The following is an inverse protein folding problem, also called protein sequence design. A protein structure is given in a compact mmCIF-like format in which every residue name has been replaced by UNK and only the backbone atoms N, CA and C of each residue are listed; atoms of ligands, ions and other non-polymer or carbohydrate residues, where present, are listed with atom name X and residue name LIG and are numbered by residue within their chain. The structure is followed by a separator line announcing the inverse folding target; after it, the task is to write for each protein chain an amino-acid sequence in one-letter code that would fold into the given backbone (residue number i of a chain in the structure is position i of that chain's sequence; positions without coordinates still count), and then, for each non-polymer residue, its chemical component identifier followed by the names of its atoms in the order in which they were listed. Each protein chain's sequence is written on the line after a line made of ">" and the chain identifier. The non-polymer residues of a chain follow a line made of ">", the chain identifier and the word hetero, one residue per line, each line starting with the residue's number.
data_IF_490131137044
#
_entry.id   IF_490131137044
#
_cell.length_a   1.000
_cell.length_b   1.000
_cell.length_c   1.000
_cell.angle_alpha   90.00
_cell.angle_beta   90.00
_cell.angle_gamma   90.00
#
_symmetry.space_group_name_H-M   'P 1'
#
loop_
_entity.id
_entity.type
_entity.pdbx_description
1 polymer ?
#
# COMPACT_ATOMS: atom_id res chain seq x y z
N UNK A 1 -8.80 -28.34 -26.56
CA UNK A 1 -7.70 -27.27 -26.31
C UNK A 1 -7.30 -28.03 -24.77
N UNK A 2 -6.11 -28.30 -25.02
CA UNK A 2 -5.52 -29.28 -23.36
C UNK A 2 -5.32 -27.60 -22.78
N UNK A 3 -5.38 -27.62 -21.63
CA UNK A 3 -5.13 -26.27 -21.09
C UNK A 3 -3.47 -25.78 -20.21
N UNK A 4 -2.81 -27.09 -20.67
CA UNK A 4 -1.01 -26.84 -20.99
C UNK A 4 -0.86 -25.89 -21.78
N UNK A 5 -1.63 -25.79 -22.92
CA UNK A 5 -1.58 -25.11 -24.56
C UNK A 5 -2.11 -23.57 -24.19
N UNK A 6 -2.42 -23.62 -22.88
CA UNK A 6 -3.31 -22.18 -22.80
C UNK A 6 -3.14 -21.35 -21.41
N UNK A 7 -2.07 -21.64 -21.19
CA UNK A 7 -1.03 -21.39 -19.87
C UNK A 7 0.15 -20.56 -20.57
N UNK A 8 0.52 -19.10 -20.29
CA UNK A 8 1.39 -18.56 -20.51
C UNK A 8 2.80 -18.90 -20.85
N UNK A 9 2.96 -19.96 -19.32
CA UNK A 9 4.22 -20.37 -19.03
C UNK A 9 4.56 -21.97 -19.03
N UNK A 10 5.48 -22.31 -18.81
CA UNK A 10 6.03 -23.88 -18.92
C UNK A 10 5.44 -24.96 -17.84
N UNK A 11 5.35 -24.08 -16.80
CA UNK A 11 5.51 -24.77 -15.03
C UNK A 11 3.98 -25.52 -14.64
N UNK A 12 4.04 -26.18 -13.48
CA UNK A 12 2.77 -26.50 -13.34
C UNK A 12 2.77 -26.95 -11.70
N UNK A 13 2.13 -27.08 -10.77
CA UNK A 13 1.66 -28.11 -9.80
C UNK A 13 0.75 -29.18 -9.58
N UNK A 14 1.33 -30.18 -9.48
CA UNK A 14 0.31 -31.25 -9.54
C UNK A 14 0.73 -31.88 -8.29
N UNK A 15 -0.38 -32.92 -8.15
CA UNK A 15 -0.10 -33.66 -7.41
C UNK A 15 0.32 -35.21 -7.98
N UNK A 16 1.07 -35.85 -6.85
CA UNK A 16 2.12 -37.27 -7.74
C UNK A 16 1.22 -38.16 -7.72
N UNK A 17 0.32 -38.26 -7.02
CA UNK A 17 -1.01 -39.31 -7.01
C UNK A 17 -2.17 -38.87 -6.50
N UNK A 18 -2.95 -38.59 -7.07
CA UNK A 18 -4.41 -38.13 -7.42
C UNK A 18 -5.60 -38.63 -6.44
N UNK A 19 -5.36 -39.97 -6.18
CA UNK A 19 -5.76 -40.70 -5.72
C UNK A 19 -5.66 -40.54 -3.67
N UNK A 20 -4.17 -40.25 -3.22
CA UNK A 20 -3.84 -40.06 -2.05
C UNK A 20 -3.92 -38.26 -1.93
N UNK A 21 -3.70 -37.50 -3.27
CA UNK A 21 -3.68 -36.00 -2.74
C UNK A 21 -4.90 -35.68 -3.11
N UNK A 22 -6.19 -34.67 -2.95
CA UNK A 22 -6.81 -33.56 -3.41
C UNK A 22 -6.65 -32.59 -3.50
N UNK A 23 -6.82 -32.18 -4.78
CA UNK A 23 -6.30 -30.47 -5.05
C UNK A 23 -7.74 -29.65 -4.41
N UNK A 24 -7.27 -28.58 -4.11
CA UNK A 24 -8.04 -27.52 -3.88
C UNK A 24 -8.66 -26.80 -4.85
N UNK A 25 -10.44 -26.83 -4.72
CA UNK A 25 -11.30 -26.61 -5.91
C UNK A 25 -10.62 -24.85 -6.12
N UNK A 26 -11.15 -24.50 -7.19
CA UNK A 26 -10.60 -22.60 -7.51
C UNK A 26 -11.62 -21.97 -6.46
N UNK A 27 -12.56 -22.10 -6.33
CA UNK A 27 -13.30 -21.58 -4.97
C UNK A 27 -12.26 -21.37 -3.55
N UNK A 28 -12.11 -22.96 -3.27
CA UNK A 28 -10.99 -22.58 -1.76
C UNK A 28 -9.84 -21.69 -2.26
N UNK A 29 -9.10 -21.68 -3.10
CA UNK A 29 -8.10 -21.19 -3.72
C UNK A 29 -8.17 -19.30 -3.68
N UNK A 30 -9.19 -18.84 -4.27
CA UNK A 30 -10.01 -17.79 -4.34
C UNK A 30 -10.89 -16.98 -2.69
N UNK A 31 -11.35 -18.07 -2.07
CA UNK A 31 -11.68 -17.99 -1.23
C UNK A 31 -10.73 -17.85 -0.16
N UNK A 32 -9.06 -18.49 -0.30
CA UNK A 32 -8.22 -17.99 1.19
C UNK A 32 -7.48 -16.40 0.57
N UNK A 33 -7.60 -16.33 -0.48
CA UNK A 33 -7.40 -15.06 -1.01
C UNK A 33 -8.21 -13.62 -0.05
N UNK A 34 -9.12 -14.07 -0.26
CA UNK A 34 -10.59 -13.20 0.44
C UNK A 34 -10.22 -13.00 1.44
N UNK A 35 -10.28 -14.03 2.41
CA UNK A 35 -9.72 -14.04 3.70
C UNK A 35 -8.85 -13.36 4.42
N UNK A 36 -7.49 -14.00 3.48
CA UNK A 36 -6.24 -13.70 3.82
C UNK A 36 -6.31 -11.81 3.70
N UNK A 37 -6.96 -11.68 2.64
CA UNK A 37 -7.35 -9.92 2.21
C UNK A 37 -7.72 -9.44 3.21
N UNK A 38 -9.22 -10.03 4.00
CA UNK A 38 -10.32 -9.44 5.27
C UNK A 38 -9.00 -9.24 6.31
N UNK A 39 -8.95 -10.06 6.55
CA UNK A 39 -7.76 -10.42 7.79
C UNK A 39 -6.90 -9.25 7.94
N UNK A 40 -6.04 -9.52 6.90
CA UNK A 40 -4.93 -8.19 6.80
C UNK A 40 -5.24 -7.14 6.89
N UNK A 41 -6.48 -6.36 6.26
CA UNK A 41 -7.04 -5.42 6.10
C UNK A 41 -7.80 -5.00 7.64
N UNK A 42 -8.08 -5.52 8.51
CA UNK A 42 -8.60 -5.62 9.81
C UNK A 42 -7.35 -5.36 10.47
N UNK A 43 -6.77 -5.88 10.78
CA UNK A 43 -5.11 -5.79 11.29
C UNK A 43 -4.71 -4.91 10.67
N UNK A 44 -4.71 -4.46 9.41
CA UNK A 44 -3.93 -3.01 9.36
C UNK A 44 -4.62 -2.03 9.99
N UNK A 45 -5.63 -1.73 9.80
CA UNK A 45 -6.21 -0.92 10.35
C UNK A 45 -6.08 -0.74 11.35
N UNK A 46 -5.73 -1.48 12.69
CA UNK A 46 -5.64 -1.51 14.20
C UNK A 46 -4.39 -0.89 14.14
N UNK A 47 -3.16 -1.73 13.87
CA UNK A 47 -1.64 -1.92 13.33
C UNK A 47 -0.73 -0.93 12.85
N UNK A 48 -1.33 -0.37 11.61
CA UNK A 48 -1.35 0.93 11.14
C UNK A 48 -1.43 2.19 11.61
N UNK A 49 -2.15 2.05 12.92
CA UNK A 49 -2.31 3.22 13.31
C UNK A 49 -1.63 3.28 14.32
N UNK A 50 -0.40 4.40 14.72
CA UNK A 50 0.55 4.84 15.45
C UNK A 50 0.51 4.88 16.77
N UNK A 51 -0.80 5.25 17.13
CA UNK A 51 -1.22 5.31 18.93
C UNK A 51 -0.63 3.80 18.91
N UNK A 52 -2.03 3.11 18.53
CA UNK A 52 -2.20 1.83 18.99
C UNK A 52 -0.09 0.93 19.00
N UNK A 53 0.36 0.91 18.20
CA UNK A 53 1.47 0.72 17.96
C UNK A 53 2.32 1.31 19.37
N UNK A 54 2.32 2.49 19.31
CA UNK A 54 3.28 3.28 20.66
C UNK A 54 2.53 2.46 22.00
N UNK A 55 1.41 2.62 22.25
CA UNK A 55 0.98 1.72 23.14
C UNK A 55 1.42 0.34 23.46
N UNK A 56 1.44 -0.52 22.15
CA UNK A 56 1.51 -1.46 22.46
C UNK A 56 3.33 -1.44 22.15
N UNK A 57 3.84 -0.82 22.20
CA UNK A 57 5.78 -1.00 22.08
C UNK A 57 5.83 -0.09 23.83
N UNK A 58 4.85 0.21 24.73
CA UNK A 58 5.25 0.87 25.64
C UNK A 58 5.80 2.15 25.71
N UNK A 59 5.73 2.79 24.66
CA UNK A 59 6.11 4.38 24.55
C UNK A 59 7.51 4.11 24.02
N UNK A 60 8.15 3.27 23.91
CA UNK A 60 9.92 2.93 23.50
C UNK A 60 10.29 3.47 22.50
N UNK A 61 9.08 2.76 21.14
CA UNK A 61 9.14 3.07 19.51
C UNK A 61 8.36 3.91 19.25
N UNK A 62 8.62 4.49 18.20
CA UNK A 62 7.69 5.42 17.02
C UNK A 62 7.43 6.99 17.55
N UNK A 63 8.15 7.55 18.51
CA UNK A 63 8.30 8.56 19.03
C UNK A 63 8.58 9.67 18.13
N UNK A 64 9.25 9.51 17.05
CA UNK A 64 9.48 10.61 16.44
C UNK A 64 9.29 10.65 14.84
N UNK A 65 8.22 11.83 15.20
CA UNK A 65 7.84 11.97 13.83
C UNK A 65 8.12 12.42 12.47
N UNK A 66 9.37 13.25 13.02
CA UNK A 66 10.25 13.67 11.89
C UNK A 66 10.94 13.15 11.16
N UNK A 67 11.18 11.54 11.62
CA UNK A 67 12.06 11.21 11.13
C UNK A 67 11.75 10.44 9.18
N UNK A 68 13.05 10.72 8.78
CA UNK A 68 12.99 10.48 7.25
C UNK A 68 12.80 9.54 7.08
N UNK A 69 12.86 8.49 8.10
CA UNK A 69 13.07 6.96 7.40
C UNK A 69 12.07 6.19 6.75
N UNK A 70 10.88 6.76 6.90
CA UNK A 70 9.68 6.50 5.89
C UNK A 70 9.89 6.68 4.66
N UNK A 71 10.90 7.77 4.03
CA UNK A 71 11.21 7.70 2.89
C UNK A 71 11.59 6.04 2.04
N UNK A 72 12.28 5.59 3.13
CA UNK A 72 13.00 4.30 2.65
C UNK A 72 11.88 2.97 3.24
N UNK A 73 11.14 3.11 4.18
CA UNK A 73 10.44 2.07 4.86
C UNK A 73 9.56 1.16 3.69
N UNK A 74 9.29 1.86 2.49
CA UNK A 74 8.45 1.29 1.23
C UNK A 74 9.42 0.39 0.92
N UNK A 75 10.69 0.36 0.50
CA UNK A 75 11.41 -0.61 0.38
C UNK A 75 11.56 -1.99 0.92
N UNK A 76 11.58 -1.56 1.90
CA UNK A 76 11.54 -2.88 3.44
C UNK A 76 10.16 -4.18 3.46
N UNK A 77 9.18 -3.03 3.07
CA UNK A 77 7.98 -3.07 2.41
C UNK A 77 8.09 -4.46 1.49
N UNK A 78 8.67 -3.72 0.09
CA UNK A 78 8.79 -4.32 -1.32
C UNK A 78 9.50 -5.54 -1.10
N UNK A 79 10.67 -5.67 -0.19
CA UNK A 79 11.47 -6.83 0.08
C UNK A 79 10.50 -7.27 1.03
N UNK A 80 9.72 -7.21 1.88
CA UNK A 80 9.16 -8.38 2.26
C UNK A 80 7.63 -8.91 1.58
N UNK A 81 7.22 -8.34 1.05
CA UNK A 81 6.29 -9.08 0.38
C UNK A 81 6.91 -9.98 -0.99
N UNK A 82 8.02 -9.28 -1.99
CA UNK A 82 8.79 -10.65 -2.38
C UNK A 82 9.09 -11.35 -1.68
N UNK A 83 10.03 -11.42 -0.73
CA UNK A 83 10.27 -12.43 0.39
C UNK A 83 8.89 -13.22 0.75
N UNK A 84 7.60 -12.69 1.18
CA UNK A 84 6.82 -13.79 1.69
C UNK A 84 6.36 -14.95 0.05
N UNK A 85 6.58 -14.03 -1.19
CA UNK A 85 6.11 -15.16 -2.20
C UNK A 85 6.79 -15.58 -2.64
N UNK A 86 8.53 -15.58 -2.09
CA UNK A 86 9.40 -16.73 -2.85
C UNK A 86 9.44 -17.80 -1.34
N UNK A 87 9.19 -17.57 -0.03
CA UNK A 87 9.24 -18.48 0.63
C UNK A 87 7.03 -19.30 0.28
N UNK A 88 6.60 -18.76 -0.39
CA UNK A 88 5.51 -19.59 -0.18
C UNK A 88 5.73 -20.31 -1.36
N UNK A 89 6.37 -20.29 -2.42
CA UNK A 89 7.28 -20.82 -4.00
C UNK A 89 8.21 -22.10 -2.88
N UNK A 90 9.04 -22.01 -2.44
CA UNK A 90 10.13 -22.79 -1.42
C UNK A 90 8.87 -23.61 -0.63
N UNK A 91 7.55 -23.13 -0.01
CA UNK A 91 6.93 -24.23 0.36
C UNK A 91 5.97 -25.56 -0.10
N UNK A 92 5.40 -24.80 -1.45
CA UNK A 92 5.46 -25.34 -2.62
C UNK A 92 5.79 -26.40 -3.02
N UNK A 93 7.09 -26.08 -3.76
CA UNK A 93 8.40 -26.89 -4.23
C UNK A 93 8.49 -27.98 -3.19
N UNK A 94 8.54 -27.59 -1.86
CA UNK A 94 9.45 -28.92 -0.90
C UNK A 94 8.28 -29.80 -0.24
N UNK A 95 6.76 -29.46 -1.17
CA UNK A 95 5.72 -29.70 -0.08
C UNK A 95 5.79 -31.54 -1.03
N UNK A 96 5.95 -32.64 0.03
CA UNK A 96 5.96 -34.20 -0.05
C UNK A 96 4.13 -34.13 -0.61
N UNK A 97 4.57 -35.05 -2.21
CA UNK A 97 2.82 -35.35 -2.42
C UNK A 97 2.68 -34.70 -3.73
N UNK A 98 4.04 -33.72 -4.38
CA UNK A 98 3.28 -32.68 -5.37
C UNK A 98 4.36 -32.85 -6.08
N UNK A 99 4.39 -32.84 -7.49
CA UNK A 99 5.19 -32.25 -8.77
C UNK A 99 4.87 -30.90 -8.81
N UNK A 100 6.43 -30.17 -8.77
CA UNK A 100 6.19 -28.65 -8.67
C UNK A 100 7.77 -28.34 -9.98
N UNK A 101 7.64 -27.83 -11.00
CA UNK A 101 8.55 -27.92 -11.97
C UNK A 101 8.47 -26.00 -12.76
N UNK A 102 8.83 -25.43 -11.64
CA UNK A 102 8.91 -24.15 -11.29
C UNK A 102 10.13 -23.55 -10.88
N UNK A 103 10.77 -22.58 -11.32
CA UNK A 103 11.68 -21.91 -10.67
C UNK A 103 11.24 -20.97 -9.76
N UNK A 104 11.56 -21.05 -8.34
CA UNK A 104 11.11 -19.87 -6.91
C UNK A 104 10.97 -18.95 -7.36
N UNK A 105 11.91 -18.21 -8.14
CA UNK A 105 11.36 -16.55 -8.94
C UNK A 105 10.04 -16.55 -9.70
N UNK A 106 10.03 -17.44 -10.57
CA UNK A 106 9.05 -17.31 -11.38
C UNK A 106 7.66 -17.69 -10.94
N UNK A 107 7.23 -18.63 -9.60
CA UNK A 107 6.39 -18.41 -9.07
C UNK A 107 6.07 -17.09 -7.77
N UNK A 108 7.32 -16.36 -7.51
CA UNK A 108 7.33 -15.41 -6.70
C UNK A 108 7.02 -14.08 -7.75
N UNK A 109 7.70 -13.94 -8.87
CA UNK A 109 6.91 -12.84 -9.40
C UNK A 109 5.11 -12.82 -10.15
N UNK A 110 4.56 -14.33 -10.10
CA UNK A 110 3.64 -14.67 -10.44
C UNK A 110 2.58 -14.09 -9.44
N UNK A 111 3.02 -14.27 -7.89
CA UNK A 111 2.61 -13.96 -6.79
C UNK A 111 2.52 -12.73 -6.82
N UNK A 112 2.87 -12.01 -7.69
CA UNK A 112 2.65 -9.97 -7.24
C UNK A 112 1.53 -9.79 -8.19
N UNK A 113 1.05 -10.52 -8.89
CA UNK A 113 -0.37 -10.36 -9.95
C UNK A 113 -1.37 -10.33 -8.56
N UNK A 114 -1.07 -10.83 -7.21
CA UNK A 114 -2.63 -11.26 -6.56
C UNK A 114 -3.11 -10.05 -5.84
N UNK A 115 -4.19 -10.13 -6.41
CA UNK A 115 -5.05 -8.97 -5.68
C UNK A 115 -4.96 -8.46 -4.00
N UNK A 116 -4.70 -7.05 -3.90
CA UNK A 116 -4.46 -6.46 -2.30
C UNK A 116 -5.44 -5.65 -1.73
N UNK A 117 -6.15 -6.10 -1.04
CA UNK A 117 -6.59 -4.41 -0.41
C UNK A 117 -6.31 -3.42 0.32
N UNK A 118 -5.36 -4.05 1.67
CA UNK A 118 -5.52 -3.62 2.82
C UNK A 118 -4.50 -1.98 2.18
N UNK A 119 -3.70 -1.49 1.38
CA UNK A 119 -3.28 -0.26 1.55
C UNK A 119 -4.66 0.62 1.15
N UNK A 120 -5.35 0.48 0.10
CA UNK A 120 -6.63 1.12 -0.43
C UNK A 120 -7.26 1.57 0.95
N UNK A 121 -7.66 0.62 2.12
CA UNK A 121 -8.47 1.01 3.32
C UNK A 121 -7.31 2.21 4.16
N UNK A 122 -6.36 1.62 4.23
CA UNK A 122 -5.04 2.42 4.62
C UNK A 122 -4.76 4.06 4.09
N UNK A 123 -5.42 4.14 3.22
CA UNK A 123 -5.25 5.09 1.98
C UNK A 123 -6.54 5.97 2.58
N UNK A 124 -7.52 5.69 2.88
CA UNK A 124 -8.98 6.24 2.83
C UNK A 124 -8.47 6.50 4.43
N UNK A 125 -8.15 6.06 5.22
CA UNK A 125 -7.86 6.01 6.61
C UNK A 125 -7.54 7.06 6.55
N UNK A 126 -5.81 6.92 6.41
CA UNK A 126 -5.18 8.71 6.13
C UNK A 126 -5.72 9.77 5.15
N UNK A 127 -6.59 9.78 4.72
CA UNK A 127 -7.15 10.63 4.08
C UNK A 127 -8.54 11.63 4.78
N UNK A 128 -8.91 10.59 5.62
CA UNK A 128 -10.04 11.04 6.64
C UNK A 128 -9.80 12.07 7.53
N UNK A 129 -8.54 11.42 8.22
CA UNK A 129 -8.18 12.39 9.42
C UNK A 129 -7.78 14.22 9.15
N UNK A 130 -7.22 14.45 7.72
CA UNK A 130 -7.24 15.39 7.13
C UNK A 130 -8.91 16.00 7.59
N UNK A 131 -9.78 15.14 7.44
CA UNK A 131 -11.22 16.12 7.55
C UNK A 131 -11.51 16.73 9.12
N UNK A 132 -10.64 16.59 9.84
CA UNK A 132 -11.67 16.81 11.46
C UNK A 132 -10.69 18.44 11.43
N UNK A 133 -11.94 19.22 11.80
CA UNK A 133 -12.17 20.53 11.87
C UNK A 133 -11.33 20.30 13.39
N UNK A 134 -10.01 21.10 13.13
CA UNK A 134 -9.70 21.85 14.27
C UNK A 134 -11.15 22.31 15.42
N UNK A 135 -10.90 21.72 16.90
CA UNK A 135 -11.58 22.35 18.01
C UNK A 135 -10.61 23.67 18.04
N UNK A 136 -11.08 24.57 17.00
CA UNK A 136 -10.24 26.09 17.56
C UNK A 136 -10.98 26.47 18.78
N UNK A 137 -9.80 26.31 19.74
CA UNK A 137 -10.62 27.21 21.27
C UNK A 137 -10.54 26.11 22.33
N UNK A 138 -9.41 25.75 22.78
CA UNK A 138 -9.19 26.43 24.04
C UNK A 138 -7.76 27.52 23.66
N UNK A 139 -8.40 28.55 23.31
CA UNK A 139 -8.22 30.08 24.13
C UNK A 139 -7.67 29.50 25.45
N UNK A 140 -6.62 29.42 25.74
CA UNK A 140 -6.34 29.47 27.18
C UNK A 140 -6.98 30.73 27.76
N UNK A 141 -8.12 31.18 28.91
CA UNK A 141 -8.29 32.21 29.32
C UNK A 141 -7.35 32.66 28.97
N UNK A 142 -7.64 34.12 28.69
CA UNK A 142 -6.17 34.94 28.88
C UNK A 142 -6.35 35.14 30.55
N UNK A 143 -5.16 34.79 31.06
CA UNK A 143 -4.97 35.05 32.48
C UNK A 143 -4.62 36.77 32.62
N UNK A 144 -5.70 37.49 32.51
CA UNK A 144 -6.22 38.68 32.84
C UNK A 144 -6.81 38.41 34.34
N UNK A 145 -5.57 38.32 35.65
CA UNK A 145 -5.72 38.94 37.25
C UNK A 145 -4.62 38.09 37.57
N UNK A 146 -3.61 38.63 38.16
CA UNK A 146 -3.16 39.38 39.41
C UNK A 146 -2.34 39.97 39.30
N UNK A 147 -2.66 41.34 38.68
CA UNK A 147 -2.49 42.74 39.39
C UNK A 147 -2.71 43.06 40.37
N UNK A 148 -2.92 42.66 41.46
CA UNK A 148 -3.09 42.84 42.68
C UNK A 148 -1.98 43.32 43.16
N UNK A 149 -2.28 44.70 43.74
CA UNK A 149 -1.68 45.16 44.87
C UNK A 149 -1.23 44.84 45.52
N UNK A 150 -0.11 44.70 46.14
CA UNK A 150 1.09 45.14 46.86
C UNK A 150 1.56 46.29 47.39
N UNK A 151 0.80 47.15 47.83
CA UNK A 151 1.03 48.83 47.84
C UNK A 151 2.43 48.33 49.45
N UNK A 152 3.78 48.41 49.28
CA UNK A 152 4.67 48.99 50.00
C UNK A 152 5.32 49.90 50.53
N UNK A 153 5.34 50.49 51.86
CA UNK A 153 5.76 52.08 51.93
C UNK A 153 7.12 52.17 51.69
N UNK A 154 7.26 53.81 51.64
CA UNK A 154 8.49 54.04 51.13
C UNK A 154 10.00 54.34 52.53
N UNK A 155 10.91 53.67 51.98
CA UNK A 155 12.04 54.18 53.19
C UNK A 155 13.04 54.26 52.70
N UNK A 156 13.91 55.67 52.45
CA UNK A 156 15.65 55.70 52.53
C UNK A 156 16.57 54.85 51.64
N UNK A 157 17.01 56.07 50.84
CA UNK A 157 18.48 56.47 50.55
C UNK A 157 19.42 55.64 50.40
N UNK A 158 20.08 55.31 49.14
CA UNK A 158 21.50 55.84 49.26
C UNK A 158 22.08 55.63 48.08
N UNK A 159 22.92 56.02 47.01
CA UNK A 159 24.20 56.35 46.21
C UNK A 159 24.58 55.61 45.14
N UNK A 160 24.53 55.82 44.11
CA UNK A 160 25.60 55.43 43.31
C UNK A 160 25.65 53.94 42.76
N UNK A 161 24.89 53.38 41.60
CA UNK A 161 26.08 53.49 40.82
C UNK A 161 25.41 53.51 39.15
N UNK A 162 25.90 54.08 37.91
CA UNK A 162 25.63 54.24 36.75
C UNK A 162 25.67 52.88 36.00
N UNK A 163 24.49 51.92 36.25
CA UNK A 163 24.45 51.29 35.17
C UNK A 163 23.42 51.78 33.77
N UNK A 164 23.98 51.18 33.11
CA UNK A 164 24.06 51.74 31.50
C UNK A 164 22.33 50.99 31.68
N UNK A 165 21.04 51.15 31.47
CA UNK A 165 19.51 50.39 31.16
C UNK A 165 19.95 50.29 29.34
N UNK A 166 19.76 49.03 29.38
CA UNK A 166 20.37 48.04 28.36
C UNK A 166 18.01 48.26 28.34
N UNK A 167 17.50 48.91 26.50
CA UNK A 167 16.14 48.77 26.16
C UNK A 167 15.38 47.87 26.55
N UNK A 168 14.44 47.69 27.16
CA UNK A 168 13.12 46.73 27.23
C UNK A 168 13.16 45.83 26.31
N UNK A 169 13.60 44.67 26.56
CA UNK A 169 13.48 43.45 25.44
C UNK A 169 12.07 43.45 24.30
N UNK A 170 12.42 43.61 23.35
CA UNK A 170 11.60 43.44 22.35
C UNK A 170 10.98 41.89 22.48
N UNK A 171 9.54 41.34 22.97
CA UNK A 171 9.28 40.18 23.33
C UNK A 171 9.22 39.72 21.95
N UNK A 172 9.76 38.49 21.91
CA UNK A 172 10.96 37.47 20.85
C UNK A 172 9.07 37.08 20.26
N UNK A 173 9.14 37.09 19.14
CA UNK A 173 7.73 36.87 18.71
C UNK A 173 8.29 35.15 18.35
N UNK A 174 7.70 34.39 19.39
CA UNK A 174 7.83 32.62 19.31
C UNK A 174 7.48 32.51 18.07
N UNK A 175 8.20 32.06 17.36
CA UNK A 175 7.67 31.61 15.98
C UNK A 175 6.92 30.48 15.93
N UNK A 176 5.72 30.79 15.26
CA UNK A 176 4.46 30.26 15.59
C UNK A 176 4.80 28.91 15.40
N UNK A 177 4.82 27.85 16.43
CA UNK A 177 4.96 26.40 16.63
C UNK A 177 3.96 26.00 15.47
N UNK A 178 3.95 25.53 14.40
CA UNK A 178 2.91 25.27 13.66
C UNK A 178 2.34 23.85 14.05
N UNK A 179 1.51 23.64 15.06
CA UNK A 179 0.97 22.77 15.64
C UNK A 179 0.55 21.28 14.23
N UNK A 180 1.61 20.46 13.87
CA UNK A 180 1.49 19.49 13.29
C UNK A 180 0.64 18.29 13.65
N UNK A 181 -0.71 18.73 13.00
CA UNK A 181 -1.91 17.77 12.71
C UNK A 181 -1.11 16.39 12.95
N UNK A 182 -1.50 15.38 13.95
CA UNK A 182 -1.01 13.91 13.81
C UNK A 182 -1.85 13.11 13.21
N UNK A 183 -1.45 12.24 11.91
CA UNK A 183 -2.31 11.59 11.10
C UNK A 183 -1.76 10.47 11.84
N UNK A 184 -2.25 9.57 12.65
CA UNK A 184 -1.81 8.30 13.25
C UNK A 184 -1.68 7.02 11.61
N UNK A 185 -2.51 7.34 10.85
CA UNK A 185 -2.06 6.15 9.63
C UNK A 185 -1.46 6.69 8.14
N UNK A 186 -1.30 7.95 8.46
CA UNK A 186 -0.62 8.29 7.21
C UNK A 186 0.90 7.72 6.85
N UNK A 187 1.54 7.58 7.59
CA UNK A 187 2.68 6.84 7.59
C UNK A 187 2.79 5.44 6.51
N UNK A 188 1.83 4.44 7.31
CA UNK A 188 1.04 3.34 7.23
C UNK A 188 0.74 3.54 5.71
N UNK A 189 -0.22 4.30 5.43
CA UNK A 189 -0.60 4.58 4.31
C UNK A 189 0.42 5.33 3.38
N UNK A 190 1.01 5.35 3.09
CA UNK A 190 1.64 6.40 2.14
C UNK A 190 2.96 5.43 1.85
N UNK A 191 3.59 4.18 2.45
CA UNK A 191 4.47 2.89 2.81
C UNK A 191 3.76 2.10 1.98
N UNK A 192 2.49 1.62 2.42
CA UNK A 192 1.79 0.66 1.81
C UNK A 192 1.76 0.87 0.08
N UNK A 193 1.06 2.38 0.10
CA UNK A 193 1.01 2.28 -1.55
C UNK A 193 2.21 2.40 -2.27
N UNK A 194 3.24 2.88 -1.55
CA UNK A 194 4.80 3.34 -2.60
C UNK A 194 5.05 1.41 -2.59
N UNK A 195 4.92 0.63 -1.91
CA UNK A 195 5.58 -0.62 -1.83
C UNK A 195 4.46 -1.39 -3.24
N UNK A 196 3.39 -1.22 -2.79
CA UNK A 196 2.07 -1.44 -3.73
C UNK A 196 2.45 -1.34 -5.24
N UNK A 197 2.92 0.11 -5.28
CA UNK A 197 2.89 0.55 -6.76
C UNK A 197 4.30 -0.10 -7.46
N UNK A 198 5.69 -0.46 -6.18
CA UNK A 198 6.46 -1.00 -6.89
C UNK A 198 6.29 -2.73 -7.96
N UNK A 199 5.54 -3.12 -6.74
CA UNK A 199 5.11 -4.54 -6.52
C UNK A 199 4.14 -4.82 -8.03
N UNK A 200 3.47 -3.82 -8.16
CA UNK A 200 2.34 -3.53 -9.24
C UNK A 200 2.96 -3.56 -11.28
N UNK A 201 4.30 -2.67 -10.98
CA UNK A 201 5.24 -2.54 -12.13
C UNK A 201 5.69 -3.94 -12.30
N UNK A 202 6.19 -4.55 -11.38
CA UNK A 202 7.52 -6.08 -11.20
C UNK A 202 5.66 -6.94 -11.97
N UNK A 203 4.28 -6.76 -11.56
CA UNK A 203 3.11 -7.88 -11.81
C UNK A 203 2.85 -7.37 -13.40
N UNK A 204 3.14 -6.18 -13.88
CA UNK A 204 3.35 -5.83 -15.70
C UNK A 204 3.86 -6.89 -16.33
N UNK A 205 4.82 -7.19 -16.29
CA UNK A 205 5.92 -8.79 -16.66
C UNK A 205 5.47 -9.97 -16.77
N UNK A 206 3.93 -10.42 -15.66
CA UNK A 206 3.31 -11.31 -16.19
C UNK A 206 1.81 -11.34 -16.73
N UNK A 207 1.39 -9.48 -16.20
CA UNK A 207 0.52 -9.21 -17.07
C UNK A 207 0.72 -8.90 -18.39
N UNK A 208 1.96 -8.85 -18.96
CA UNK A 208 2.59 -8.34 -20.31
C UNK A 208 2.30 -10.17 -21.28
N UNK A 209 3.09 -10.94 -20.13
CA UNK A 209 3.51 -12.12 -21.16
C UNK A 209 2.07 -12.42 -21.51
N UNK A 210 1.03 -12.50 -20.62
CA UNK A 210 -0.35 -13.18 -20.56
C UNK A 210 -0.99 -12.57 -21.86
N UNK A 211 -0.74 -11.12 -21.99
CA UNK A 211 -1.15 -10.24 -23.15
C UNK A 211 -0.52 -11.04 -24.28
N UNK A 212 0.63 -10.78 -24.59
CA UNK A 212 1.16 -11.28 -25.82
C UNK A 212 1.02 -12.38 -25.91
N UNK A 213 1.38 -13.49 -25.16
CA UNK A 213 0.83 -14.96 -25.57
C UNK A 213 -0.59 -15.11 -26.35
N UNK A 214 -1.33 -14.30 -25.50
CA UNK A 214 -2.99 -14.39 -26.32
C UNK A 214 -3.22 -13.71 -27.33
N UNK A 215 -2.74 -12.64 -27.42
CA UNK A 215 -2.16 -12.04 -28.82
C UNK A 215 -2.12 -12.60 -29.85
N UNK A 216 -0.72 -13.34 -30.22
CA UNK A 216 0.10 -14.23 -30.52
C UNK A 216 -1.19 -15.11 -31.31
N UNK A 217 -2.19 -15.74 -30.27
CA UNK A 217 -2.97 -16.79 -30.70
C UNK A 217 -4.03 -16.47 -31.34
N UNK A 218 -4.69 -14.96 -31.44
CA UNK A 218 -5.76 -14.49 -31.85
C UNK A 218 -6.89 -14.38 -30.88
N UNK A 219 -6.65 -14.71 -29.54
CA UNK A 219 -7.40 -15.22 -28.56
C UNK A 219 -8.10 -13.31 -28.21
N UNK A 220 -8.13 -12.10 -28.81
CA UNK A 220 -8.55 -11.47 -28.36
C UNK A 220 -9.69 -10.67 -29.72
N UNK A 221 -9.32 -11.57 -30.90
CA UNK A 221 -10.20 -11.14 -32.09
C UNK A 221 -11.91 -11.64 -31.34
N UNK A 222 -12.67 -10.97 -30.85
CA UNK A 222 -14.06 -11.74 -30.90
C UNK A 222 -14.72 -12.12 -32.15
N UNK A 223 -15.35 -13.47 -32.01
CA UNK A 223 -15.94 -13.85 -33.12
C UNK A 223 -14.53 -14.99 -34.00
N UNK A 224 -13.64 -14.67 -33.96
CA UNK A 224 -12.53 -15.60 -34.77
C UNK A 224 -12.86 -17.20 -33.85
N UNK A 225 -12.43 -17.96 -34.72
CA UNK A 225 -12.49 -19.62 -34.45
C UNK A 225 -11.88 -19.88 -32.70
N UNK A 226 -10.76 -19.01 -33.15
CA UNK A 226 -9.43 -19.30 -31.76
C UNK A 226 -10.35 -18.61 -30.52
N UNK A 227 -11.26 -17.70 -30.60
CA UNK A 227 -11.49 -16.62 -29.30
C UNK A 227 -13.08 -17.55 -28.90
N UNK A 228 -13.87 -18.42 -30.08
CA UNK A 228 -14.98 -19.16 -29.82
C UNK A 228 -15.01 -20.60 -29.13
N UNK A 229 -13.29 -20.56 -29.69
CA UNK A 229 -13.29 -21.99 -28.65
C UNK A 229 -12.66 -22.29 -27.35
N UNK A 230 -12.43 -20.71 -26.87
CA UNK A 230 -11.83 -20.53 -25.52
C UNK A 230 -12.38 -20.86 -24.17
N UNK A 231 -11.83 -21.62 -23.30
CA UNK A 231 -12.99 -21.84 -22.01
C UNK A 231 -13.21 -20.30 -21.35
N UNK A 232 -14.34 -20.38 -20.66
CA UNK A 232 -14.47 -19.30 -20.09
C UNK A 232 -13.30 -19.02 -19.33
N UNK A 233 -12.81 -19.48 -18.29
CA UNK A 233 -11.68 -19.48 -17.24
C UNK A 233 -10.30 -18.84 -18.21
N UNK A 234 -10.07 -19.14 -19.60
CA UNK A 234 -8.85 -18.36 -20.36
C UNK A 234 -9.40 -16.93 -20.61
N UNK A 235 -10.86 -17.22 -21.02
CA UNK A 235 -11.15 -15.67 -21.87
C UNK A 235 -11.23 -14.92 -20.34
N UNK A 236 -11.42 -14.91 -19.37
CA UNK A 236 -11.59 -14.33 -17.61
C UNK A 236 -9.86 -14.24 -17.78
N UNK A 237 -9.10 -14.91 -17.97
CA UNK A 237 -7.35 -14.79 -17.37
C UNK A 237 -7.08 -13.56 -18.37
N UNK A 238 -7.12 -13.48 -19.51
CA UNK A 238 -7.05 -13.10 -20.62
C UNK A 238 -7.18 -11.72 -20.53
N UNK A 239 -8.61 -11.63 -20.37
CA UNK A 239 -9.72 -10.16 -20.52
C UNK A 239 -8.80 -9.72 -19.21
N UNK A 240 -8.64 -10.46 -18.21
CA UNK A 240 -7.97 -9.57 -16.81
C UNK A 240 -6.86 -8.99 -16.64
N UNK A 241 -6.01 -9.93 -17.57
CA UNK A 241 -4.88 -9.33 -17.96
C UNK A 241 -4.48 -7.88 -18.82
N UNK A 242 -5.19 -7.99 -19.88
CA UNK A 242 -5.91 -7.08 -21.19
C UNK A 242 -6.22 -5.52 -20.21
N UNK A 243 -7.14 -5.87 -19.29
CA UNK A 243 -7.71 -5.07 -18.37
C UNK A 243 -6.74 -4.29 -17.68
N UNK A 244 -6.56 -5.09 -17.32
CA UNK A 244 -4.70 -4.49 -16.34
C UNK A 244 -3.82 -3.86 -17.31
N UNK A 245 -3.83 -3.98 -17.69
CA UNK A 245 -2.68 -3.69 -19.09
C UNK A 245 -2.82 -1.95 -19.45
N UNK A 246 -4.24 -2.24 -20.23
CA UNK A 246 -5.01 -0.90 -20.80
C UNK A 246 -5.43 0.02 -19.92
N UNK A 247 -6.02 -0.28 -18.67
CA UNK A 247 -5.80 1.17 -17.76
C UNK A 247 -4.35 0.92 -16.70
N UNK A 248 -3.74 0.06 -16.16
CA UNK A 248 -2.95 0.15 -15.73
C UNK A 248 -1.60 1.05 -16.07
N UNK A 249 -1.44 1.12 -17.44
CA UNK A 249 0.27 1.79 -17.88
C UNK A 249 -0.10 2.84 -17.62
N UNK A 250 -1.02 3.63 -18.46
CA UNK A 250 -1.47 5.20 -18.10
C UNK A 250 -1.16 5.56 -16.74
N UNK A 251 -2.19 4.88 -15.47
CA UNK A 251 -1.84 5.16 -14.37
C UNK A 251 -0.32 4.81 -13.71
N UNK A 252 0.10 3.96 -13.88
CA UNK A 252 1.87 3.98 -13.33
C UNK A 252 2.76 4.69 -13.63
N UNK A 253 2.54 5.15 -15.06
CA UNK A 253 3.36 6.50 -15.59
C UNK A 253 2.85 7.63 -14.51
N UNK A 254 1.76 7.86 -14.68
CA UNK A 254 1.70 8.85 -13.40
C UNK A 254 1.91 8.68 -11.98
N UNK A 255 1.79 7.73 -11.51
CA UNK A 255 2.45 7.24 -10.11
C UNK A 255 3.56 7.45 -9.98
N UNK A 256 4.33 6.98 -11.12
CA UNK A 256 6.16 6.96 -11.33
C UNK A 256 6.76 8.96 -11.41
N UNK A 257 5.80 9.24 -12.41
CA UNK A 257 5.84 10.60 -12.28
C UNK A 257 5.80 11.58 -11.06
N UNK A 258 4.23 10.95 -10.04
CA UNK A 258 3.92 11.55 -8.59
C UNK A 258 5.16 10.96 -7.84
N UNK A 259 5.71 9.97 -7.81
CA UNK A 259 7.03 9.55 -7.15
C UNK A 259 8.27 10.09 -7.05
N UNK A 260 8.36 10.57 -8.48
CA UNK A 260 9.55 11.20 -8.76
C UNK A 260 9.50 12.70 -8.75
N UNK A 261 8.95 13.26 -8.73
CA UNK A 261 7.91 14.73 -8.46
C UNK A 261 8.98 14.57 -6.60
N UNK A 262 7.99 13.48 -6.21
CA UNK A 262 7.87 13.75 -4.34
C UNK A 262 9.59 13.94 -4.30
N UNK A 263 10.36 12.75 -4.46
CA UNK A 263 11.64 12.40 -3.59
C UNK A 263 12.86 13.18 -4.27
N UNK A 264 12.40 13.19 -5.75
CA UNK A 264 13.80 14.55 -5.96
C UNK A 264 13.31 16.09 -5.77
N UNK A 265 12.36 16.48 -5.54
CA UNK A 265 12.20 18.25 -5.04
C UNK A 265 11.81 18.71 -6.49
N UNK A 266 12.64 17.85 -7.76
CA UNK A 266 12.46 18.70 -9.07
C UNK A 266 11.42 18.85 -9.13
N UNK A 267 10.38 20.27 -8.80
CA UNK A 267 9.24 20.47 -9.77
C UNK A 267 9.28 20.81 -11.06
N UNK A 268 9.75 19.66 -12.10
CA UNK A 268 9.33 19.83 -13.40
C UNK A 268 8.13 19.55 -13.47
N UNK A 269 7.58 20.44 -13.23
CA UNK A 269 5.76 20.41 -13.37
C UNK A 269 5.29 22.06 -12.82
N UNK A 270 5.57 23.04 -13.27
CA UNK A 270 5.62 24.24 -12.91
C UNK A 270 3.92 24.42 -13.87
N UNK A 271 3.62 23.47 -14.80
CA UNK A 271 2.48 23.50 -15.54
C UNK A 271 1.17 22.50 -14.56
N UNK A 272 1.74 21.98 -13.47
CA UNK A 272 0.39 21.42 -12.21
C UNK A 272 0.77 22.08 -11.12
N UNK A 273 2.21 22.17 -10.66
CA UNK A 273 1.74 23.73 -9.68
C UNK A 273 1.63 24.58 -9.07
N UNK A 274 1.08 25.33 -10.59
CA UNK A 274 -0.03 26.24 -10.81
C UNK A 274 -1.10 26.26 -10.38
N UNK A 275 -1.60 25.08 -11.08
CA UNK A 275 -2.99 24.50 -10.15
C UNK A 275 -3.22 24.04 -9.02
N UNK A 276 -2.33 23.88 -7.97
CA UNK A 276 -1.61 23.44 -6.68
C UNK A 276 -1.71 24.85 -6.08
N UNK A 277 -0.83 25.79 -6.52
CA UNK A 277 -1.33 27.71 -6.38
C UNK A 277 -2.64 28.26 -5.87
N UNK A 278 -3.29 27.49 -7.20
CA UNK A 278 -5.03 28.41 -6.32
C UNK A 278 -5.89 27.95 -4.84
N UNK A 279 -4.76 27.17 -4.49
CA UNK A 279 -5.37 26.83 -3.00
C UNK A 279 -6.75 25.84 -2.85
N UNK A 280 -7.55 25.52 -3.80
CA UNK A 280 -7.99 24.85 -3.87
C UNK A 280 -8.06 23.68 -3.25
N UNK A 281 -8.05 23.28 -1.94
CA UNK A 281 -8.52 22.23 -1.13
C UNK A 281 -9.65 21.04 -1.53
N UNK A 282 -10.35 21.15 -2.44
CA UNK A 282 -11.02 20.42 -2.98
C UNK A 282 -10.73 19.64 -4.58
N UNK A 283 -9.67 20.59 -4.82
CA UNK A 283 -9.11 19.80 -6.18
C UNK A 283 -8.32 18.71 -5.72
N UNK A 284 -7.49 18.56 -5.16
CA UNK A 284 -6.62 17.91 -4.48
C UNK A 284 -6.90 16.27 -4.21
N UNK A 285 -8.36 17.00 -3.18
CA UNK A 285 -9.05 15.62 -2.81
C UNK A 285 -9.93 14.78 -3.68
N UNK A 286 -10.39 15.53 -4.60
CA UNK A 286 -10.97 14.46 -6.14
C UNK A 286 -9.91 14.31 -6.52
N UNK A 287 -8.78 14.77 -7.00
CA UNK A 287 -7.66 13.84 -7.40
C UNK A 287 -7.60 12.57 -6.78
N UNK A 288 -6.98 12.81 -5.36
CA UNK A 288 -7.15 11.66 -4.58
C UNK A 288 -7.95 10.52 -4.28
N UNK A 289 -9.23 10.74 -4.01
CA UNK A 289 -10.42 9.82 -4.53
C UNK A 289 -10.26 8.96 -5.63
N UNK A 290 -10.07 9.92 -6.71
CA UNK A 290 -10.08 9.54 -7.95
C UNK A 290 -9.15 8.62 -8.21
N UNK A 291 -7.80 9.03 -7.71
CA UNK A 291 -6.86 8.17 -7.75
C UNK A 291 -6.77 6.77 -6.72
N UNK A 292 -7.72 6.38 -5.38
CA UNK A 292 -7.88 5.54 -5.03
C UNK A 292 -8.67 4.94 -5.86
N UNK A 293 -9.75 5.43 -6.69
CA UNK A 293 -10.77 4.61 -6.67
C UNK A 293 -10.51 3.86 -8.18
N UNK A 294 -9.51 4.63 -9.08
CA UNK A 294 -9.24 4.43 -9.77
C UNK A 294 -8.08 3.31 -9.71
N UNK A 295 -7.34 3.34 -9.24
CA UNK A 295 -6.74 1.93 -8.44
C UNK A 295 -7.12 0.74 -7.91
N UNK A 296 -8.28 0.83 -7.70
CA UNK A 296 -9.32 -0.05 -7.01
C UNK A 296 -9.76 -0.83 -7.79
N UNK A 297 -10.27 -0.18 -8.75
CA UNK A 297 -10.83 -0.22 -10.36
C UNK A 297 -9.87 -1.61 -11.18
N UNK A 298 -8.73 -1.06 -11.53
CA UNK A 298 -7.79 -1.64 -12.07
C UNK A 298 -7.06 -2.69 -11.58
N UNK A 299 -6.32 -2.10 -10.54
CA UNK A 299 -5.31 -3.17 -10.40
C UNK A 299 -6.14 -4.53 -9.63
N UNK A 300 -7.23 -4.05 -8.46
CA UNK A 300 -8.03 -5.39 -7.57
C UNK A 300 -8.70 -6.23 -8.52
N UNK A 301 -9.71 -5.21 -9.83
CA UNK A 301 -10.31 -6.01 -10.47
C UNK A 301 -9.94 -6.81 -11.39
N UNK A 302 -8.46 -5.85 -12.03
CA UNK A 302 -7.89 -6.63 -13.12
C UNK A 302 -7.10 -8.37 -12.42
N UNK A 303 -6.75 -7.99 -11.36
CA UNK A 303 -6.00 -9.13 -10.70
C UNK A 303 -7.19 -10.47 -10.27
N UNK A 304 -7.88 -10.27 -9.93
CA UNK A 304 -9.55 -10.97 -9.52
C UNK A 304 -9.75 -11.51 -10.71
N UNK A 305 -9.80 -10.88 -12.10
CA UNK A 305 -10.02 -11.39 -12.72
C UNK A 305 -9.30 -12.34 -13.70
N UNK A 306 -7.59 -12.12 -13.37
CA UNK A 306 -6.79 -12.81 -14.11
C UNK A 306 -6.71 -14.04 -12.83
N UNK A 307 -7.17 -13.72 -11.64
CA UNK A 307 -6.58 -15.08 -10.99
C UNK A 307 -7.74 -16.20 -10.92
N UNK A 308 -9.23 -15.50 -11.26
CA UNK A 308 -10.07 -16.47 -11.69
C UNK A 308 -9.93 -17.18 -12.49
N UNK A 309 -9.98 -16.37 -13.40
CA UNK A 309 -9.38 -17.00 -14.65
C UNK A 309 -8.41 -18.34 -14.69
N UNK A 310 -7.11 -17.97 -14.10
CA UNK A 310 -6.20 -18.86 -14.09
C UNK A 310 -6.61 -19.49 -13.37
N UNK A 311 -7.05 -20.02 -12.03
CA UNK A 311 -7.88 -20.88 -10.94
C UNK A 311 -8.32 -22.40 -11.92
N UNK A 312 -9.31 -21.37 -12.79
CA UNK A 312 -10.70 -22.51 -13.51
C UNK A 312 -9.78 -22.74 -14.46
N UNK A 313 -8.69 -22.26 -15.20
CA UNK A 313 -8.01 -22.56 -16.48
C UNK A 313 -7.71 -23.61 -16.19
N UNK A 314 -6.56 -23.57 -14.89
CA UNK A 314 -5.33 -24.64 -14.81
C UNK A 314 -5.40 -25.91 -14.30
N UNK A 315 -6.97 -25.78 -13.15
CA UNK A 315 -8.06 -27.24 -12.48
C UNK A 315 -6.38 -27.59 -11.75
N UNK A 316 -6.68 -28.89 -12.27
CA UNK A 316 -5.50 -29.93 -11.48
C UNK A 316 -4.00 -29.62 -12.15
N UNK A 317 -4.08 -28.42 -13.21
CA UNK A 317 -2.09 -28.19 -13.25
C UNK A 317 -1.89 -27.29 -12.33
N UNK A 318 -2.68 -26.79 -11.35
CA UNK A 318 -2.55 -25.68 -10.48
C UNK A 318 -3.09 -26.40 -8.98
N UNK A 319 -2.50 -27.68 -8.26
CA UNK A 319 -2.61 -27.77 -7.17
C UNK A 319 -1.93 -27.36 -6.02
N UNK A 320 -2.03 -26.14 -5.12
CA UNK A 320 -1.21 -25.80 -4.59
C UNK A 320 -1.34 -26.52 -3.47
N UNK A 321 -0.03 -27.06 -2.73
CA UNK A 321 0.10 -27.61 -1.12
C UNK A 321 -0.33 -26.72 0.12
N UNK A 322 -0.84 -27.43 1.29
CA UNK A 322 -0.67 -26.90 2.53
C UNK A 322 -1.53 -24.92 2.59
N UNK A 323 -2.35 -24.70 1.46
CA UNK A 323 -3.05 -23.50 0.96
C UNK A 323 -3.51 -22.65 1.98
N UNK A 324 -3.48 -23.20 3.74
CA UNK A 324 -3.60 -22.25 4.94
C UNK A 324 -2.66 -21.72 5.48
N UNK A 325 -1.65 -22.82 4.89
CA UNK A 325 0.19 -22.21 5.44
C UNK A 325 0.55 -20.70 3.94
N UNK A 326 0.66 -21.13 2.89
CA UNK A 326 0.33 -20.16 2.15
C UNK A 326 -0.28 -18.54 2.92
N UNK A 327 -1.38 -18.41 3.11
CA UNK A 327 -2.24 -17.80 3.37
C UNK A 327 -1.75 -17.45 4.61
N UNK A 328 -0.92 -18.04 5.77
CA UNK A 328 -0.74 -17.84 7.07
C UNK A 328 0.88 -16.92 6.69
N UNK A 329 1.75 -17.25 5.74
CA UNK A 329 2.54 -16.83 5.40
C UNK A 329 1.99 -14.92 4.61
N UNK A 330 1.37 -14.99 3.86
CA UNK A 330 1.27 -13.54 3.14
C UNK A 330 0.56 -12.59 4.06
N UNK A 331 -0.09 -13.47 5.07
CA UNK A 331 -1.10 -12.36 6.32
C UNK A 331 -0.09 -11.82 7.39
N UNK A 332 1.35 -12.82 7.59
CA UNK A 332 2.20 -12.32 8.89
C UNK A 332 2.55 -11.57 7.90
N UNK A 333 3.52 -11.36 6.90
CA UNK A 333 4.62 -10.86 6.23
C UNK A 333 3.77 -9.11 5.72
N UNK A 334 2.78 -9.10 5.27
CA UNK A 334 1.87 -8.42 4.99
C UNK A 334 1.34 -7.15 6.37
N UNK A 335 1.31 -8.00 7.31
CA UNK A 335 0.97 -7.21 8.77
C UNK A 335 2.68 -6.61 9.18
N UNK A 336 3.37 -7.36 8.91
CA UNK A 336 4.87 -7.31 9.42
C UNK A 336 4.97 -5.66 8.68
N UNK A 337 5.03 -5.78 7.34
CA UNK A 337 5.62 -4.51 6.50
C UNK A 337 4.36 -3.42 7.09
N UNK A 338 2.63 -3.22 7.57
CA UNK A 338 2.49 -2.52 8.09
C UNK A 338 2.90 -1.84 8.90
N UNK A 339 3.71 -2.69 9.90
CA UNK A 339 3.95 -2.33 11.16
C UNK A 339 5.08 -1.28 11.17
N UNK A 340 6.05 -1.86 10.10
CA UNK A 340 7.43 -1.42 9.72
C UNK A 340 6.71 0.15 9.11
N UNK A 341 5.69 -0.15 8.15
CA UNK A 341 5.70 1.41 7.48
C UNK A 341 4.59 2.16 8.16
N UNK A 342 4.68 1.82 9.42
CA UNK A 342 3.52 3.09 10.58
C UNK A 342 4.72 3.35 10.93
N UNK A 343 5.91 2.59 11.28
CA UNK A 343 7.04 3.18 12.39
C UNK A 343 7.67 4.31 11.42
N UNK A 344 7.62 4.36 10.73
CA UNK A 344 9.00 5.16 9.59
C UNK A 344 8.75 6.82 9.64
N UNK A 345 7.42 7.21 10.25
CA UNK A 345 7.19 8.92 10.17
C UNK A 345 6.31 9.04 11.20
#
# INVERSE_FOLDING_TARGET
>A
MNATELLPWGWTITAKDTSLVTCPSAARVLGTFAIVNVLVTILGVLFGNRYVLHRLACGKYFKDKNSKAHRLMWLVNVGIQLGANALVGAIIQRAPGYNANFKIWELMLFFTVRPRLSWIILMVLGLYENKSPQKQGYRAPAMQEATELTQYPPEHSRDNDSQEQKPAGEAQLVPNLEYQRDCPWASAAKSQAYAEIALQIIALYIMGRTVHFAAKRQYYIVGSQANKSLPGGAKLMYAGALYYLVLGVSLHLYEIQTLATHYTGLSCGQVFASAAKSGNRRHERYATIAFVFYNLSYTWLGSWLFWVGFVRLAGHLYCPPKLYAQGLVWAAFSLFGIVIGASGG
#
